data_IF_183380897161
#
_entry.id   IF_183380897161
#
_cell.length_a   1.000
_cell.length_b   1.000
_cell.length_c   1.000
_cell.angle_alpha   90.00
_cell.angle_beta   90.00
_cell.angle_gamma   90.00
#
_symmetry.space_group_name_H-M   'P 1'
#
loop_
_entity.id
_entity.type
_entity.pdbx_description
1 polymer ?
#
# COMPACT_ATOMS: atom_id res chain seq x y z
N UNK A 1 15.12 18.38 5.27
CA UNK A 1 15.66 17.49 4.73
C UNK A 1 16.07 17.89 3.27
N UNK A 2 16.97 17.91 3.18
CA UNK A 2 17.56 17.79 1.25
C UNK A 2 16.70 17.29 0.52
N UNK A 3 16.38 18.54 -0.89
CA UNK A 3 15.85 18.14 -2.13
C UNK A 3 17.13 16.76 -2.90
N UNK A 4 16.06 16.10 -3.51
CA UNK A 4 16.98 14.95 -4.16
C UNK A 4 17.85 13.88 -3.65
N UNK A 5 17.86 13.61 -2.27
CA UNK A 5 18.16 13.00 -1.46
C UNK A 5 17.69 11.49 -0.80
N UNK A 6 18.51 10.78 -0.78
CA UNK A 6 18.01 9.26 -0.71
C UNK A 6 18.16 9.67 0.91
N UNK A 7 17.40 9.11 1.85
CA UNK A 7 17.86 9.03 3.39
C UNK A 7 17.33 7.54 3.68
N UNK A 8 18.00 7.02 4.66
CA UNK A 8 18.12 5.56 5.31
C UNK A 8 16.93 5.77 6.48
N UNK A 9 16.39 4.97 7.06
CA UNK A 9 15.93 4.89 8.48
C UNK A 9 15.67 3.56 8.93
N UNK A 10 15.61 3.48 10.39
CA UNK A 10 15.99 2.13 11.49
C UNK A 10 14.22 2.27 12.47
N UNK A 11 13.63 1.22 12.47
CA UNK A 11 12.68 1.22 13.52
C UNK A 11 12.95 0.68 14.72
N UNK A 12 12.74 1.48 16.05
CA UNK A 12 13.29 1.30 17.35
C UNK A 12 11.73 0.41 17.91
N UNK A 13 11.81 0.16 18.74
CA UNK A 13 10.36 -0.34 19.79
C UNK A 13 11.48 -0.20 21.03
N UNK A 14 10.49 1.30 21.70
CA UNK A 14 11.19 1.38 23.18
C UNK A 14 10.99 0.53 23.85
N UNK A 15 12.64 -0.41 24.90
CA UNK A 15 12.07 -1.12 25.56
C UNK A 15 12.14 -2.20 25.43
N UNK A 16 12.62 -2.57 24.23
CA UNK A 16 12.95 -3.74 23.59
C UNK A 16 14.12 -4.13 23.52
N UNK A 17 15.43 -4.74 24.22
CA UNK A 17 16.48 -4.82 23.94
C UNK A 17 17.06 -6.12 22.64
N UNK A 18 16.78 -5.55 21.57
CA UNK A 18 16.83 -5.83 20.00
C UNK A 18 15.98 -4.88 18.96
N UNK A 19 17.05 -4.54 18.09
CA UNK A 19 16.35 -3.90 16.62
C UNK A 19 15.25 -5.07 15.78
N UNK A 20 14.25 -4.15 16.14
CA UNK A 20 13.16 -4.63 15.22
C UNK A 20 13.42 -5.26 13.34
N UNK A 21 15.27 -4.63 13.08
CA UNK A 21 15.26 -5.33 12.23
C UNK A 21 14.45 -4.31 10.85
N UNK A 22 14.00 -3.55 11.29
CA UNK A 22 12.96 -2.90 10.31
C UNK A 22 13.82 -1.90 9.78
N UNK A 23 14.48 -1.66 8.58
CA UNK A 23 14.81 -0.52 7.76
C UNK A 23 14.11 -0.70 6.72
N UNK A 24 14.62 1.05 5.93
CA UNK A 24 14.00 0.95 4.63
C UNK A 24 14.50 2.57 4.71
N UNK A 25 14.46 2.76 3.31
CA UNK A 25 14.74 4.31 2.74
C UNK A 25 13.57 5.14 1.92
N UNK A 26 14.27 6.35 1.45
CA UNK A 26 13.10 6.94 0.81
C UNK A 26 13.98 8.14 -0.10
N UNK A 27 13.48 8.86 -1.63
CA UNK A 27 14.03 9.72 -1.72
C UNK A 27 13.26 10.80 -2.05
N UNK A 28 13.67 11.81 -1.56
CA UNK A 28 13.16 13.11 -1.29
C UNK A 28 12.61 13.56 -2.47
N UNK A 29 11.69 14.53 -2.76
CA UNK A 29 11.25 15.34 -3.97
C UNK A 29 12.38 16.05 -4.32
N UNK A 30 12.63 16.26 -5.60
CA UNK A 30 14.06 17.43 -6.19
C UNK A 30 13.08 19.05 -5.94
N UNK A 31 14.22 19.78 -5.60
CA UNK A 31 14.00 21.28 -5.87
C UNK A 31 13.85 21.79 -6.90
N UNK A 32 12.91 22.19 -7.36
CA UNK A 32 13.12 23.27 -8.53
C UNK A 32 13.79 23.84 -8.97
N UNK A 33 14.28 24.83 -8.07
CA UNK A 33 15.69 25.46 -8.07
C UNK A 33 16.76 24.89 -8.63
N UNK A 34 16.76 23.67 -8.18
CA UNK A 34 17.95 22.91 -8.28
C UNK A 34 18.13 22.20 -9.54
N UNK A 35 16.80 22.04 -9.88
CA UNK A 35 16.87 21.60 -11.71
C UNK A 35 16.86 22.15 -12.63
N UNK A 36 17.52 23.47 -12.59
CA UNK A 36 17.48 23.82 -14.32
C UNK A 36 19.69 23.59 -14.33
N UNK A 37 18.89 22.80 -15.39
CA UNK A 37 20.12 22.12 -16.71
C UNK A 37 20.08 23.12 -17.70
N UNK A 38 21.03 23.84 -18.29
CA UNK A 38 20.80 24.59 -19.46
C UNK A 38 20.42 23.50 -20.74
N UNK A 39 21.19 22.31 -20.43
CA UNK A 39 20.66 21.35 -21.72
C UNK A 39 19.49 20.49 -21.90
N UNK A 40 19.37 20.00 -20.75
CA UNK A 40 17.98 19.16 -20.80
C UNK A 40 16.58 20.08 -19.94
N UNK A 41 16.53 21.04 -18.99
CA UNK A 41 16.00 21.62 -18.46
C UNK A 41 15.88 23.01 -18.32
N UNK A 42 15.97 23.71 -19.66
CA UNK A 42 17.03 25.07 -19.25
C UNK A 42 15.84 26.29 -19.08
N UNK A 43 14.55 25.80 -19.31
CA UNK A 43 13.09 26.35 -18.22
C UNK A 43 13.32 26.22 -16.50
N UNK A 44 14.00 25.19 -15.92
CA UNK A 44 13.81 24.88 -14.49
C UNK A 44 12.54 24.17 -14.41
N UNK A 45 11.89 23.50 -15.16
CA UNK A 45 10.64 22.69 -15.31
C UNK A 45 10.99 21.51 -13.93
N UNK A 46 9.79 21.55 -13.38
CA UNK A 46 10.37 20.39 -11.88
C UNK A 46 10.26 18.90 -12.61
N UNK A 47 10.91 18.32 -12.13
CA UNK A 47 11.28 16.66 -13.15
C UNK A 47 11.25 15.61 -11.99
N UNK A 48 10.46 15.08 -11.78
CA UNK A 48 10.19 13.88 -11.20
C UNK A 48 9.74 12.86 -11.96
N UNK A 49 10.17 11.54 -11.38
CA UNK A 49 9.40 10.20 -12.08
C UNK A 49 8.85 9.75 -10.97
N UNK A 50 6.93 8.99 -10.67
CA UNK A 50 6.32 8.52 -10.42
C UNK A 50 6.13 6.98 -11.13
N UNK A 51 6.08 6.21 -10.47
CA UNK A 51 5.41 4.79 -10.56
C UNK A 51 3.81 5.15 -10.59
N UNK A 52 2.89 4.23 -11.29
CA UNK A 52 1.38 4.23 -11.29
C UNK A 52 0.82 3.06 -11.29
N UNK A 53 -0.16 2.37 -10.51
CA UNK A 53 -0.29 0.99 -11.14
C UNK A 53 -1.96 1.44 -10.53
N UNK A 54 -2.85 0.41 -10.72
CA UNK A 54 -4.29 0.11 -10.59
C UNK A 54 -4.35 -1.41 -10.39
N UNK A 55 -5.52 -1.89 -9.63
CA UNK A 55 -5.66 -3.40 -9.98
C UNK A 55 -4.37 -4.51 -9.42
N UNK A 56 -4.55 -4.82 -8.12
CA UNK A 56 -4.07 -6.11 -7.59
C UNK A 56 -4.43 -7.10 -7.64
N UNK A 57 -5.67 -7.63 -8.25
CA UNK A 57 -6.33 -9.03 -7.82
C UNK A 57 -4.99 -10.22 -7.73
N UNK A 58 -4.18 -10.20 -7.02
CA UNK A 58 -3.52 -11.84 -6.42
C UNK A 58 -3.88 -11.87 -5.11
N UNK A 59 -3.39 -13.56 -4.56
CA UNK A 59 -3.54 -13.98 -3.56
C UNK A 59 -2.05 -13.60 -2.63
N UNK A 60 -1.90 -12.58 -1.88
CA UNK A 60 -0.32 -12.16 -1.18
C UNK A 60 0.29 -13.25 -0.86
N UNK A 61 -0.35 -14.32 -0.51
CA UNK A 61 -0.36 -15.47 0.60
C UNK A 61 0.26 -16.87 -0.45
N UNK A 62 1.04 -16.66 -1.36
CA UNK A 62 1.75 -17.65 -3.07
C UNK A 62 2.40 -18.34 -2.31
N UNK A 63 2.15 -19.65 -2.52
CA UNK A 63 2.63 -21.27 -1.89
C UNK A 63 4.06 -21.51 -2.34
N UNK A 64 4.90 -20.31 -3.20
CA UNK A 64 6.24 -21.04 -3.90
C UNK A 64 7.32 -19.71 -3.64
N UNK A 65 7.22 -18.47 -3.18
CA UNK A 65 8.35 -17.35 -2.61
C UNK A 65 7.60 -16.43 -2.11
N UNK A 66 8.08 -15.27 -1.88
CA UNK A 66 7.21 -14.09 -1.46
C UNK A 66 6.44 -13.69 -2.15
N UNK A 67 5.10 -13.62 -1.65
CA UNK A 67 4.18 -13.29 -2.35
C UNK A 67 4.54 -11.36 -2.81
N UNK A 68 2.88 -11.51 -4.04
CA UNK A 68 3.49 -10.28 -4.88
C UNK A 68 4.53 -10.00 -5.39
N UNK A 69 4.73 -10.93 -6.33
CA UNK A 69 6.37 -10.84 -7.41
C UNK A 69 6.31 -9.68 -8.20
N UNK A 70 5.14 -8.90 -8.92
CA UNK A 70 5.43 -7.71 -9.42
C UNK A 70 6.16 -7.10 -8.47
N UNK A 71 5.67 -6.29 -7.09
CA UNK A 71 6.58 -5.62 -6.53
C UNK A 71 7.71 -5.97 -6.94
N UNK A 72 8.45 -6.90 -6.22
CA UNK A 72 9.54 -7.73 -6.13
C UNK A 72 10.40 -7.07 -7.21
N UNK A 73 9.88 -7.40 -8.61
CA UNK A 73 10.14 -6.93 -9.93
C UNK A 73 10.50 -5.46 -10.05
N UNK A 74 9.50 -4.84 -9.44
CA UNK A 74 9.69 -3.43 -9.25
C UNK A 74 10.66 -2.44 -8.78
N UNK A 75 10.79 -3.19 -7.13
CA UNK A 75 11.76 -3.04 -6.75
C UNK A 75 13.37 -3.17 -7.21
N UNK A 76 13.69 -3.68 -7.70
CA UNK A 76 14.69 -4.23 -8.49
C UNK A 76 15.19 -3.69 -9.65
N UNK A 77 13.83 -2.71 -10.29
CA UNK A 77 14.05 -2.26 -11.73
C UNK A 77 13.64 -0.75 -11.14
N UNK A 78 12.78 -0.48 -10.66
CA UNK A 78 12.95 1.41 -10.46
C UNK A 78 12.79 1.93 -9.02
N UNK A 79 13.03 1.18 -7.99
CA UNK A 79 13.03 1.48 -6.92
C UNK A 79 13.84 3.02 -6.58
N UNK A 80 15.23 3.20 -7.50
CA UNK A 80 16.02 4.49 -7.60
C UNK A 80 16.13 4.93 -8.78
N UNK A 81 14.81 5.28 -9.36
CA UNK A 81 14.44 6.18 -10.66
C UNK A 81 13.43 6.80 -10.84
N UNK A 82 12.36 6.42 -9.65
CA UNK A 82 11.08 6.84 -9.05
C UNK A 82 11.51 8.23 -7.65
N UNK A 83 10.48 9.28 -7.65
CA UNK A 83 10.79 9.31 -6.03
C UNK A 83 9.13 9.50 -5.05
N UNK A 84 8.46 8.65 -6.05
CA UNK A 84 6.84 7.53 -5.32
C UNK A 84 6.22 7.17 -6.11
N UNK A 85 5.13 5.83 -5.65
CA UNK A 85 4.45 5.50 -6.06
C UNK A 85 3.02 5.72 -6.11
N UNK A 86 2.08 5.84 -7.10
CA UNK A 86 0.59 5.43 -6.48
C UNK A 86 0.16 3.98 -6.85
N UNK A 87 -0.69 4.46 -6.16
CA UNK A 87 -1.15 3.08 -6.14
C UNK A 87 -2.99 3.05 -6.19
N UNK A 88 -3.56 3.14 -7.42
CA UNK A 88 -4.69 3.64 -7.60
C UNK A 88 -5.75 2.79 -7.58
N UNK A 89 -6.50 2.15 -6.39
CA UNK A 89 -7.20 1.51 -5.77
C UNK A 89 -7.18 -0.17 -6.43
N UNK A 90 -8.31 -1.08 -6.12
CA UNK A 90 -8.15 -1.93 -6.53
C UNK A 90 -7.14 -3.02 -6.00
N UNK A 91 -6.95 -2.75 -4.50
CA UNK A 91 -6.09 -3.41 -3.92
C UNK A 91 -6.49 -4.87 -3.33
N UNK A 92 -7.87 -4.58 -2.73
CA UNK A 92 -8.73 -5.75 -2.11
C UNK A 92 -9.57 -6.21 -2.97
N UNK A 93 -9.87 -7.58 -3.50
CA UNK A 93 -11.18 -7.52 -4.34
C UNK A 93 -12.12 -8.23 -2.83
N UNK A 94 -13.18 -8.03 -2.86
CA UNK A 94 -14.18 -8.75 -2.00
C UNK A 94 -14.45 -10.61 -2.20
N UNK A 95 -14.37 -10.76 -3.52
CA UNK A 95 -14.19 -12.30 -4.29
C UNK A 95 -12.83 -13.20 -3.40
N UNK A 96 -11.91 -11.90 -3.25
CA UNK A 96 -10.63 -12.92 -2.05
C UNK A 96 -10.73 -12.54 -1.02
N UNK A 97 -11.27 -11.99 -0.37
CA UNK A 97 -11.58 -12.54 1.36
C UNK A 97 -12.30 -13.64 1.54
N UNK A 98 -11.08 -14.10 2.14
CA UNK A 98 -11.40 -15.42 3.06
C UNK A 98 -11.54 -15.38 4.22
N UNK A 99 -12.38 -13.94 4.30
CA UNK A 99 -12.87 -14.46 6.15
C UNK A 99 -14.40 -13.84 6.21
N UNK A 100 -15.54 -15.14 6.10
CA UNK A 100 -16.70 -14.47 6.55
C UNK A 100 -16.61 -13.14 7.72
N UNK A 101 -17.76 -12.44 7.97
CA UNK A 101 -17.54 -11.65 8.61
C UNK A 101 -17.77 -11.92 9.78
N UNK A 102 -18.58 -13.25 9.86
CA UNK A 102 -19.06 -13.46 11.52
C UNK A 102 -17.33 -14.40 12.09
N UNK A 103 -16.68 -14.65 11.47
CA UNK A 103 -15.64 -15.15 11.84
C UNK A 103 -15.39 -14.24 12.35
N UNK A 104 -14.87 -13.06 11.65
CA UNK A 104 -14.14 -12.02 12.11
C UNK A 104 -14.30 -11.20 13.33
N UNK A 105 -15.78 -11.60 13.52
CA UNK A 105 -16.07 -10.40 14.25
C UNK A 105 -15.79 -11.59 15.95
N UNK A 106 -15.63 -12.27 15.88
CA UNK A 106 -15.39 -13.72 16.89
C UNK A 106 -13.59 -13.11 17.29
N UNK A 107 -13.02 -13.54 16.32
CA UNK A 107 -11.58 -12.76 16.30
C UNK A 107 -11.30 -12.07 16.99
N UNK A 108 -12.12 -10.62 17.02
CA UNK A 108 -11.58 -9.41 17.38
C UNK A 108 -12.25 -9.00 18.78
N UNK A 109 -13.50 -10.23 18.95
CA UNK A 109 -14.09 -10.03 20.44
C UNK A 109 -15.14 -9.27 20.04
N UNK A 110 -15.67 -9.17 19.25
CA UNK A 110 -17.07 -8.26 18.86
C UNK A 110 -18.14 -9.28 18.68
N UNK A 111 -19.11 -9.14 19.34
CA UNK A 111 -20.53 -9.72 19.50
C UNK A 111 -21.22 -9.09 18.10
N UNK A 112 -21.44 -9.72 16.98
CA UNK A 112 -22.17 -10.00 15.90
C UNK A 112 -23.51 -8.79 15.93
N UNK A 113 -23.94 -9.32 17.14
CA UNK A 113 -25.25 -8.48 17.14
C UNK A 113 -24.89 -7.27 18.27
N UNK A 114 -24.03 -6.96 18.36
CA UNK A 114 -24.11 -5.36 19.23
C UNK A 114 -22.99 -4.46 17.46
N UNK A 115 -23.19 -5.05 16.84
CA UNK A 115 -22.39 -4.51 15.36
C UNK A 115 -24.04 -3.35 14.25
N UNK A 116 -23.78 -2.50 14.01
CA UNK A 116 -24.09 -1.69 13.74
C UNK A 116 -24.63 -2.11 12.03
N UNK A 117 -25.48 -2.32 11.62
CA UNK A 117 -26.42 -3.03 10.88
C UNK A 117 -25.79 -2.70 8.82
N UNK A 118 -24.87 -1.55 9.19
CA UNK A 118 -23.86 -1.38 8.27
C UNK A 118 -22.72 -2.64 8.20
N UNK A 119 -22.01 -2.64 8.95
CA UNK A 119 -21.05 -3.53 9.34
C UNK A 119 -21.97 -5.32 8.51
N UNK A 120 -23.18 -5.21 8.72
CA UNK A 120 -23.65 -6.75 8.33
C UNK A 120 -23.56 -6.31 6.79
N UNK A 121 -23.85 -5.22 6.37
CA UNK A 121 -24.16 -5.20 4.69
C UNK A 121 -22.95 -4.66 4.24
N UNK A 122 -22.08 -4.00 4.43
CA UNK A 122 -20.07 -4.40 3.74
C UNK A 122 -19.63 -5.54 4.67
N UNK A 123 -19.31 -6.50 4.19
CA UNK A 123 -18.71 -7.87 4.41
C UNK A 123 -17.65 -7.36 4.97
N UNK A 124 -18.05 -6.24 5.92
CA UNK A 124 -16.94 -5.50 7.21
C UNK A 124 -16.09 -4.83 6.78
N UNK A 125 -16.05 -3.22 6.79
CA UNK A 125 -14.45 -2.80 7.14
C UNK A 125 -13.73 -3.01 7.94
N UNK A 126 -14.21 -4.22 9.23
CA UNK A 126 -12.99 -5.44 9.60
C UNK A 126 -12.36 -6.37 8.68
N UNK A 127 -13.07 -6.97 8.02
CA UNK A 127 -12.64 -7.81 6.69
C UNK A 127 -11.97 -7.06 5.76
N UNK A 128 -11.86 -5.90 5.54
CA UNK A 128 -11.47 -5.03 4.72
C UNK A 128 -10.09 -5.03 5.10
N UNK A 129 -9.94 -4.00 6.53
CA UNK A 129 -8.84 -3.75 7.49
C UNK A 129 -7.69 -5.23 7.48
N UNK A 130 -7.96 -6.45 7.81
CA UNK A 130 -7.95 -7.61 7.90
C UNK A 130 -7.29 -8.20 6.52
N UNK A 131 -7.86 -8.07 5.25
CA UNK A 131 -6.98 -8.01 4.07
C UNK A 131 -6.01 -7.09 4.04
N UNK A 132 -6.02 -5.97 4.53
CA UNK A 132 -4.69 -5.16 4.36
C UNK A 132 -3.42 -5.28 4.79
N UNK A 133 -4.04 -5.81 6.17
CA UNK A 133 -3.09 -6.52 7.04
C UNK A 133 -2.30 -7.57 6.57
N UNK A 134 -3.55 -8.59 5.85
CA UNK A 134 -2.65 -10.00 5.34
C UNK A 134 -2.29 -9.63 4.37
N UNK A 135 -2.12 -8.74 3.18
CA UNK A 135 -1.66 -7.87 2.17
C UNK A 135 -0.15 -7.86 2.62
N UNK A 136 -0.19 -6.50 3.51
CA UNK A 136 1.21 -6.30 4.38
C UNK A 136 2.52 -7.51 4.71
N UNK A 137 1.37 -8.49 5.81
CA UNK A 137 2.21 -9.62 6.43
C UNK A 137 2.94 -10.68 5.93
N UNK A 138 2.00 -11.11 4.43
CA UNK A 138 2.21 -12.26 3.74
C UNK A 138 3.00 -11.53 2.50
N UNK A 139 2.32 -10.83 1.65
CA UNK A 139 2.95 -9.86 0.48
C UNK A 139 4.56 -9.14 0.99
N UNK A 140 5.43 -9.83 1.31
CA UNK A 140 6.76 -9.54 1.47
C UNK A 140 7.66 -8.63 0.46
N UNK A 141 6.98 -8.80 -0.31
CA UNK A 141 7.84 -8.12 -1.77
C UNK A 141 7.00 -6.56 -1.75
N UNK A 142 6.05 -6.81 -1.50
CA UNK A 142 5.24 -5.36 -1.30
C UNK A 142 5.49 -4.35 0.14
N UNK A 143 5.99 -5.15 1.16
CA UNK A 143 6.56 -4.63 2.15
C UNK A 143 7.63 -4.21 2.23
N UNK A 144 8.17 -5.00 1.28
CA UNK A 144 9.79 -4.20 0.64
C UNK A 144 9.76 -3.30 -0.03
N UNK A 145 8.83 -3.09 -1.00
CA UNK A 145 8.42 -1.70 -1.53
C UNK A 145 8.17 -0.57 -0.91
N UNK A 146 7.30 -0.86 -0.05
CA UNK A 146 6.70 0.42 0.97
C UNK A 146 8.10 0.49 2.01
N UNK A 147 9.04 -0.33 2.11
CA UNK A 147 10.11 0.43 2.79
C UNK A 147 11.04 1.20 1.93
N UNK A 148 11.20 0.93 0.41
CA UNK A 148 11.91 1.60 -0.12
C UNK A 148 11.40 2.77 -0.95
N UNK A 149 10.29 2.78 -1.21
CA UNK A 149 9.09 3.41 -1.97
C UNK A 149 8.30 4.82 -1.66
N UNK A 150 7.92 6.10 -1.41
CA UNK A 150 6.33 6.72 -0.83
C UNK A 150 5.67 6.15 -1.91
N UNK A 151 5.30 5.50 -0.91
CA UNK A 151 3.61 4.83 -1.84
C UNK A 151 2.11 6.02 -1.63
N UNK A 152 1.69 6.38 -2.42
CA UNK A 152 0.37 6.66 -2.08
C UNK A 152 -0.63 5.94 -2.51
N UNK A 153 -1.82 5.75 -1.57
CA UNK A 153 -3.04 5.10 -2.03
C UNK A 153 -4.33 5.69 -2.12
N UNK A 154 -4.87 5.82 -3.49
CA UNK A 154 -6.33 6.32 -3.60
C UNK A 154 -7.11 4.79 -3.38
N UNK A 155 -8.01 5.00 -3.72
CA UNK A 155 -9.53 3.36 -3.09
C UNK A 155 -10.10 3.58 -4.19
N UNK A 156 -11.13 2.17 -5.06
CA UNK A 156 -11.99 2.36 -5.90
C UNK A 156 -12.92 1.70 -5.25
N UNK A 157 -13.77 0.88 -6.00
CA UNK A 157 -14.97 0.38 -5.60
C UNK A 157 -14.38 -0.90 -5.06
N UNK A 158 -14.08 -1.69 -5.49
CA UNK A 158 -13.46 -3.13 -4.93
C UNK A 158 -13.17 -3.03 -3.52
N UNK A 159 -12.73 -1.80 -3.33
CA UNK A 159 -11.95 -1.62 -1.20
C UNK A 159 -13.23 -1.71 -0.64
N UNK A 160 -13.73 -1.83 -0.96
CA UNK A 160 -15.79 -1.52 -0.40
C UNK A 160 -16.33 -2.75 -1.47
N UNK A 161 -17.08 -2.76 -2.19
CA UNK A 161 -17.64 -3.39 -2.99
C UNK A 161 -17.95 -3.05 -4.39
N UNK A 162 -17.35 -4.30 -5.48
CA UNK A 162 -17.96 -4.03 -6.53
C UNK A 162 -19.34 -3.15 -7.17
N UNK A 163 -18.62 -2.18 -8.22
CA UNK A 163 -20.02 -1.14 -9.00
C UNK A 163 -20.59 -0.79 -7.85
N UNK A 164 -19.99 -0.12 -6.50
CA UNK A 164 -20.25 1.01 -5.87
C UNK A 164 -19.90 2.16 -5.80
N UNK A 165 -20.80 3.06 -6.40
CA UNK A 165 -20.62 4.23 -7.34
C UNK A 165 -21.99 5.30 -6.04
N UNK A 166 -21.53 6.58 -5.62
CA UNK A 166 -22.03 7.97 -5.54
C UNK A 166 -22.66 7.61 -4.21
N UNK A 167 -24.01 7.91 -3.28
CA UNK A 167 -24.82 7.62 -2.37
C UNK A 167 -25.54 6.56 -2.53
N UNK A 168 -25.34 5.49 -3.63
CA UNK A 168 -26.03 4.22 -3.81
C UNK A 168 -26.28 3.31 -3.32
N UNK A 169 -27.18 2.53 -3.24
CA UNK A 169 -26.75 1.14 -2.71
C UNK A 169 -26.05 0.52 -3.94
N UNK A 170 -25.34 -0.32 -3.14
CA UNK A 170 -24.88 -1.52 -3.73
C UNK A 170 -25.63 -2.48 -4.80
N UNK A 171 -25.38 -2.87 -6.12
CA UNK A 171 -26.43 -3.05 -7.23
C UNK A 171 -27.16 -4.45 -6.68
#
# INVERSE_FOLDING_TARGET
LKANTRYYYELFIPNQTGLTGKTGSFLTMPDSKEMIDAELNPRGLFNFSFEFACGNNQNPGHSNGPGLPTFGTMLRQIKDRINFAILNGDWLYESRREFQPSQRLKQVDINPQDTPGVVNVAPSIVGVWQNYKQFLEQGQNLTNWHRHVPTFFTYDDHEILNDVWGAGSPG
#
